data_IF_160713362084
#
_entry.id   IF_160713362084
#
_cell.length_a   1.000
_cell.length_b   1.000
_cell.length_c   1.000
_cell.angle_alpha   90.00
_cell.angle_beta   90.00
_cell.angle_gamma   90.00
#
_symmetry.space_group_name_H-M   'P 1'
#
loop_
_entity.id
_entity.type
_entity.pdbx_description
1 polymer ?
#
# COMPACT_ATOMS: atom_id res chain seq x y z
N UNK A 1 -10.36 -11.50 3.59
CA UNK A 1 -9.56 -12.09 4.50
C UNK A 1 -9.43 -12.04 5.85
N UNK A 2 -9.48 -11.04 6.85
CA UNK A 2 -9.49 -10.85 7.73
C UNK A 2 -10.60 -11.50 8.94
N UNK A 3 -11.64 -11.45 8.55
CA UNK A 3 -13.12 -12.61 8.93
C UNK A 3 -12.42 -14.20 8.72
N UNK A 4 -11.73 -14.23 7.57
CA UNK A 4 -11.60 -15.97 7.96
C UNK A 4 -10.45 -16.34 8.90
N UNK A 5 -9.35 -15.75 8.74
CA UNK A 5 -8.10 -15.89 9.21
C UNK A 5 -8.78 -15.65 11.08
N UNK A 6 -9.47 -14.89 11.46
CA UNK A 6 -9.74 -14.56 12.89
C UNK A 6 -10.90 -15.53 13.30
N UNK A 7 -11.62 -16.27 12.59
CA UNK A 7 -13.06 -17.52 12.36
C UNK A 7 -11.86 -18.42 12.82
N UNK A 8 -10.53 -18.42 12.09
CA UNK A 8 -9.94 -20.00 12.42
C UNK A 8 -10.53 -20.79 11.35
N UNK A 9 -11.04 -21.16 10.69
CA UNK A 9 -11.66 -21.53 9.37
C UNK A 9 -9.81 -22.30 8.50
N UNK A 10 -9.06 -21.15 8.54
CA UNK A 10 -8.17 -21.93 8.06
C UNK A 10 -6.43 -22.65 8.74
N UNK A 11 -7.31 -22.68 10.01
CA UNK A 11 -6.29 -23.28 11.01
C UNK A 11 -5.63 -24.64 10.54
N UNK A 12 -5.93 -25.59 10.15
CA UNK A 12 -5.58 -27.26 9.53
C UNK A 12 -4.99 -26.75 8.28
N UNK A 13 -4.63 -25.53 7.61
CA UNK A 13 -4.01 -25.33 6.16
C UNK A 13 -3.09 -24.09 6.43
N UNK A 14 -2.55 -24.12 7.75
CA UNK A 14 -1.68 -23.41 8.15
C UNK A 14 -0.29 -23.99 7.73
N UNK A 15 0.79 -22.98 7.01
CA UNK A 15 2.07 -23.49 6.61
C UNK A 15 3.06 -22.91 7.46
N UNK A 16 2.71 -21.76 8.47
CA UNK A 16 3.86 -21.72 9.37
C UNK A 16 3.03 -21.40 10.88
N UNK A 17 3.82 -21.07 11.83
CA UNK A 17 3.32 -20.69 13.43
C UNK A 17 2.93 -19.16 13.20
N UNK A 18 0.93 -19.33 13.25
CA UNK A 18 0.62 -17.69 13.09
C UNK A 18 1.35 -16.89 14.07
N UNK A 19 1.98 -16.76 14.52
CA UNK A 19 3.00 -15.81 15.16
C UNK A 19 3.88 -15.38 14.55
N UNK A 20 4.24 -16.12 13.52
CA UNK A 20 5.05 -15.75 12.63
C UNK A 20 4.45 -15.10 11.55
N UNK A 21 3.63 -14.80 11.61
CA UNK A 21 2.96 -14.46 10.24
C UNK A 21 2.19 -12.51 10.57
N UNK A 22 2.53 -12.04 9.82
CA UNK A 22 2.38 -10.25 10.14
C UNK A 22 0.96 -10.57 9.35
N UNK A 23 0.77 -11.22 8.69
CA UNK A 23 -0.71 -10.64 7.90
C UNK A 23 -1.99 -11.71 9.01
N UNK A 24 -1.62 -12.08 9.87
CA UNK A 24 -2.47 -12.30 11.40
C UNK A 24 -2.33 -11.99 11.90
N UNK A 25 -1.30 -11.08 12.56
CA UNK A 25 -1.35 -9.84 13.37
C UNK A 25 -1.49 -8.63 13.17
N UNK A 26 -2.03 -8.43 11.72
CA UNK A 26 -2.71 -7.01 10.72
C UNK A 26 -4.00 -7.54 11.26
N UNK A 27 -4.71 -8.40 11.00
CA UNK A 27 -5.77 -9.52 11.19
C UNK A 27 -6.39 -8.90 12.44
N UNK A 28 -5.52 -9.10 13.59
CA UNK A 28 -5.64 -9.05 15.17
C UNK A 28 -6.05 -7.61 15.68
N UNK A 29 -4.81 -6.97 14.61
CA UNK A 29 -5.09 -5.18 15.56
C UNK A 29 -5.81 -4.35 14.23
N UNK A 30 -6.97 -5.17 13.56
CA UNK A 30 -7.58 -4.90 12.45
C UNK A 30 -6.58 -3.63 11.54
N UNK A 31 -5.67 -3.76 11.09
CA UNK A 31 -5.02 -3.07 10.34
C UNK A 31 -5.82 -2.88 8.93
N UNK A 32 -5.82 -1.62 8.59
CA UNK A 32 -5.93 -1.00 6.94
C UNK A 32 -5.22 -1.41 6.12
N UNK A 33 -5.60 -2.60 5.30
CA UNK A 33 -4.82 -3.38 4.17
C UNK A 33 -5.52 -3.06 2.53
N UNK A 34 -4.69 -2.19 1.84
CA UNK A 34 -4.66 -2.28 0.62
C UNK A 34 -4.16 -3.11 0.14
N UNK A 35 -4.56 -3.93 -0.86
CA UNK A 35 -3.85 -4.40 -2.19
C UNK A 35 -4.49 -4.26 -3.31
N UNK A 36 -4.03 -2.92 -4.38
CA UNK A 36 -4.27 -3.07 -5.60
C UNK A 36 -3.85 -4.13 -6.52
N UNK A 37 -4.34 -4.44 -7.64
CA UNK A 37 -3.26 -5.55 -8.47
C UNK A 37 -3.25 -6.80 -7.84
N UNK A 38 -4.07 -7.59 -6.71
CA UNK A 38 -4.14 -8.85 -6.48
C UNK A 38 -4.45 -9.91 -7.22
N UNK A 39 -4.78 -9.62 -8.12
CA UNK A 39 -5.31 -10.66 -9.27
C UNK A 39 -3.45 -10.95 -10.24
N UNK A 40 -2.52 -10.02 -10.00
CA UNK A 40 -1.21 -10.45 -10.62
C UNK A 40 -1.25 -11.12 -9.64
N UNK A 41 -0.94 -12.83 -9.06
CA UNK A 41 -1.10 -13.13 -7.99
C UNK A 41 -1.48 -14.68 -8.09
N UNK A 42 -0.69 -15.26 -7.58
CA UNK A 42 -1.00 -17.09 -7.15
C UNK A 42 -2.74 -16.90 -6.68
N UNK A 43 -2.94 -16.41 -6.12
CA UNK A 43 -4.18 -16.22 -5.30
C UNK A 43 -5.58 -15.89 -6.63
N UNK A 44 -4.96 -14.71 -7.52
CA UNK A 44 -5.39 -14.39 -8.89
C UNK A 44 -5.50 -15.56 -9.76
N UNK A 45 -4.77 -16.19 -10.36
CA UNK A 45 -4.47 -17.42 -11.13
C UNK A 45 -5.43 -17.99 -10.69
N UNK A 46 -5.32 -18.87 -9.23
CA UNK A 46 -6.50 -19.84 -8.84
C UNK A 46 -7.80 -19.02 -8.92
N UNK A 47 -7.92 -18.11 -8.40
CA UNK A 47 -9.69 -17.63 -8.53
C UNK A 47 -9.89 -17.37 -10.14
N UNK A 48 -9.23 -16.96 -11.42
CA UNK A 48 -9.27 -17.28 -12.40
C UNK A 48 -9.67 -18.76 -13.09
N UNK A 49 -8.72 -19.48 -12.13
CA UNK A 49 -9.41 -20.86 -12.70
C UNK A 49 -10.64 -21.72 -12.05
N UNK A 50 -11.46 -21.20 -10.92
CA UNK A 50 -12.36 -21.40 -10.35
C UNK A 50 -13.78 -20.22 -11.26
N UNK A 51 -13.30 -19.63 -11.63
CA UNK A 51 -14.15 -18.25 -12.53
C UNK A 51 -14.64 -19.62 -14.04
N UNK A 52 -13.09 -19.80 -14.47
CA UNK A 52 -13.00 -20.96 -15.84
C UNK A 52 -14.09 -21.91 -15.87
N UNK A 53 -13.63 -22.60 -14.75
CA UNK A 53 -14.67 -24.29 -14.43
C UNK A 53 -15.78 -23.77 -13.85
N UNK A 54 -16.30 -22.54 -13.45
CA UNK A 54 -17.80 -21.89 -13.56
C UNK A 54 -17.89 -22.08 -11.72
N UNK A 55 -17.04 -22.26 -10.91
CA UNK A 55 -17.46 -22.27 -9.25
C UNK A 55 -17.48 -21.38 -9.01
N UNK A 56 -16.89 -20.43 -9.28
CA UNK A 56 -16.94 -18.99 -9.13
C UNK A 56 -17.91 -18.14 -10.75
N UNK A 57 -19.36 -18.08 -10.29
CA UNK A 57 -19.71 -17.37 -11.07
C UNK A 57 -20.08 -15.86 -11.42
N UNK A 58 -19.37 -15.00 -10.46
CA UNK A 58 -19.60 -13.58 -10.02
C UNK A 58 -17.70 -13.43 -9.76
N UNK A 59 -17.16 -12.97 -10.97
CA UNK A 59 -15.92 -12.25 -10.75
C UNK A 59 -15.88 -11.32 -9.69
N UNK A 60 -16.50 -10.33 -9.33
CA UNK A 60 -16.65 -9.50 -8.39
C UNK A 60 -16.85 -9.48 -6.81
N UNK A 61 -17.05 -10.95 -6.45
CA UNK A 61 -16.66 -11.26 -5.09
C UNK A 61 -15.46 -10.95 -4.42
N UNK A 62 -14.69 -10.37 -4.78
CA UNK A 62 -13.40 -9.63 -4.29
C UNK A 62 -13.44 -8.22 -4.89
N UNK A 63 -13.04 -7.35 -3.90
CA UNK A 63 -12.99 -5.76 -4.17
C UNK A 63 -11.89 -5.14 -5.30
N UNK A 64 -12.48 -4.79 -6.25
CA UNK A 64 -11.62 -4.36 -7.33
C UNK A 64 -10.70 -3.08 -6.76
N UNK A 65 -9.37 -2.38 -7.89
CA UNK A 65 -9.01 -1.80 -7.39
C UNK A 65 -9.31 -0.70 -7.67
N UNK A 66 -10.66 0.28 -8.19
CA UNK A 66 -11.49 1.20 -7.80
C UNK A 66 -12.08 1.30 -6.46
N UNK A 67 -12.16 -0.08 -6.19
CA UNK A 67 -13.00 0.27 -4.67
C UNK A 67 -12.20 0.18 -3.64
N UNK A 68 -10.59 -0.29 -3.81
CA UNK A 68 -9.68 -0.11 -2.96
C UNK A 68 -9.65 1.35 -3.25
N UNK A 69 -9.46 1.80 -4.36
CA UNK A 69 -8.73 3.44 -4.27
C UNK A 69 -10.11 4.59 -3.25
N UNK A 70 -10.94 4.06 -3.65
CA UNK A 70 -12.51 4.67 -2.46
C UNK A 70 -12.60 4.32 -1.27
N UNK A 71 -11.98 3.16 -0.76
CA UNK A 71 -11.92 3.04 0.57
C UNK A 71 -10.51 3.58 1.20
N UNK A 72 -9.29 3.80 0.68
CA UNK A 72 -7.85 4.33 0.76
C UNK A 72 -8.27 5.86 0.89
N UNK A 73 -9.42 6.50 0.02
CA UNK A 73 -9.75 7.61 0.15
C UNK A 73 -10.33 8.00 1.33
N UNK A 74 -11.25 7.54 1.53
CA UNK A 74 -12.48 7.64 2.92
C UNK A 74 -11.71 7.20 3.97
N UNK A 75 -10.55 6.36 4.42
CA UNK A 75 -9.73 6.30 5.80
C UNK A 75 -8.40 7.14 5.12
N UNK A 76 -8.10 7.82 4.70
CA UNK A 76 -6.85 9.08 4.15
C UNK A 76 -7.74 10.33 4.30
N UNK A 77 -9.03 10.39 4.32
CA UNK A 77 -9.41 11.69 4.69
C UNK A 77 -9.55 11.79 6.33
N UNK A 78 -9.86 10.98 6.61
CA UNK A 78 -10.10 10.74 8.08
C UNK A 78 -8.88 10.61 8.90
N UNK A 79 -7.73 10.40 8.43
CA UNK A 79 -6.46 10.44 9.30
C UNK A 79 -5.63 11.34 9.01
N UNK A 80 -5.49 11.87 7.96
CA UNK A 80 -4.56 12.88 7.31
C UNK A 80 -4.79 14.53 8.00
N UNK A 81 -5.71 14.64 8.78
CA UNK A 81 -5.58 15.69 10.22
C UNK A 81 -4.40 15.74 11.13
N UNK A 82 -4.58 14.27 11.41
CA UNK A 82 -3.28 14.08 12.15
C UNK A 82 -1.79 14.06 11.99
N UNK A 83 -1.66 14.47 10.72
CA UNK A 83 0.05 14.40 9.69
C UNK A 83 0.17 13.13 9.84
N UNK A 84 -0.27 12.60 8.47
CA UNK A 84 0.28 11.36 7.78
C UNK A 84 1.51 11.26 6.82
N UNK A 85 2.58 10.19 7.08
CA UNK A 85 3.83 10.05 6.91
C UNK A 85 3.43 8.70 5.91
N UNK A 86 4.47 8.74 4.89
CA UNK A 86 4.33 7.65 3.87
C UNK A 86 5.60 7.19 3.95
N UNK A 87 5.87 6.22 4.18
CA UNK A 87 7.55 5.43 4.09
C UNK A 87 7.17 4.10 3.33
N UNK A 88 7.70 4.24 1.95
CA UNK A 88 7.78 3.30 1.17
C UNK A 88 8.95 2.61 0.80
N UNK A 89 8.36 1.31 0.90
CA UNK A 89 9.78 -0.02 0.68
C UNK A 89 9.29 -0.89 -0.74
N UNK A 90 10.52 -0.06 -1.82
CA UNK A 90 10.46 -0.87 -3.48
C UNK A 90 9.91 0.73 -4.03
N UNK A 91 8.90 0.29 -4.83
CA UNK A 91 8.47 1.03 -5.66
C UNK A 91 6.80 0.19 -5.98
N UNK A 92 6.79 0.57 -7.66
CA UNK A 92 5.42 -0.36 -8.45
C UNK A 92 4.22 0.43 -7.89
N UNK A 93 2.98 -0.67 -7.91
CA UNK A 93 2.01 -0.36 -7.29
C UNK A 93 1.50 -0.05 -5.89
N UNK A 94 2.49 -0.77 -5.05
CA UNK A 94 2.60 -0.73 -3.49
C UNK A 94 3.26 0.82 -3.13
N UNK A 95 3.74 1.69 -4.01
CA UNK A 95 3.89 3.44 -3.76
C UNK A 95 3.12 4.13 -4.96
N UNK A 96 2.77 3.70 -5.65
CA UNK A 96 2.53 4.24 -6.32
C UNK A 96 0.85 4.65 -6.32
N UNK A 97 -0.12 3.68 -6.17
CA UNK A 97 -1.52 3.54 -5.95
C UNK A 97 -1.72 4.26 -4.58
N UNK A 98 -0.93 4.17 -3.71
CA UNK A 98 -1.35 5.12 -2.41
C UNK A 98 -0.87 6.08 -2.38
N UNK A 99 -0.08 6.70 -3.13
CA UNK A 99 0.39 8.33 -3.19
C UNK A 99 -0.48 9.12 -3.64
N UNK A 100 -0.86 8.35 -4.87
CA UNK A 100 -1.83 8.87 -5.71
C UNK A 100 -3.51 9.23 -5.14
N UNK A 101 -3.51 8.70 -4.23
CA UNK A 101 -4.98 8.88 -3.21
C UNK A 101 -5.45 10.82 -2.88
N UNK A 102 -4.23 11.71 -2.85
CA UNK A 102 -3.77 12.80 -2.80
C UNK A 102 -4.01 13.15 -4.10
N UNK A 103 -3.85 13.60 -5.31
CA UNK A 103 -4.05 13.98 -6.63
C UNK A 103 -5.21 13.82 -6.57
N UNK A 104 -5.75 12.27 -6.28
CA UNK A 104 -7.51 12.21 -7.04
C UNK A 104 -8.11 12.80 -6.43
N UNK A 105 -7.80 13.06 -4.73
CA UNK A 105 -8.98 13.76 -3.88
C UNK A 105 -8.97 15.54 -4.94
N UNK A 106 -7.82 16.01 -4.43
CA UNK A 106 -7.49 17.52 -4.81
C UNK A 106 -7.96 17.80 -6.56
N UNK A 107 -7.77 16.92 -7.41
CA UNK A 107 -7.93 16.89 -8.74
C UNK A 107 -8.89 16.90 -9.58
N UNK A 108 -9.27 15.54 -9.36
CA UNK A 108 -10.41 14.87 -9.60
C UNK A 108 -11.74 14.86 -9.00
N UNK A 109 -11.34 14.73 -7.66
CA UNK A 109 -12.68 15.02 -6.55
C UNK A 109 -12.95 16.40 -6.41
N UNK A 110 -11.85 17.07 -6.31
CA UNK A 110 -12.24 18.53 -5.84
C UNK A 110 -12.31 18.97 -4.63
N UNK A 111 -11.56 18.22 -3.78
CA UNK A 111 -11.44 18.27 -2.36
C UNK A 111 -9.41 18.94 -2.11
N UNK A 112 -9.65 20.03 -2.53
CA UNK A 112 -8.49 20.58 -1.98
C UNK A 112 -7.81 21.25 -0.53
N UNK A 113 -9.37 21.04 0.56
CA UNK A 113 -8.70 21.12 1.60
C UNK A 113 -8.24 19.82 2.61
N UNK A 114 -7.93 19.07 1.54
CA UNK A 114 -7.57 17.22 2.14
C UNK A 114 -6.20 17.56 3.02
N UNK A 115 -5.47 17.38 3.86
CA UNK A 115 -4.20 17.46 4.19
C UNK A 115 -3.15 16.25 3.04
N UNK A 116 -1.57 17.36 2.12
CA UNK A 116 -0.85 16.52 1.61
C UNK A 116 -0.08 15.57 2.54
N UNK A 117 0.21 14.48 1.95
CA UNK A 117 1.66 13.98 2.91
C UNK A 117 2.22 14.80 3.53
N UNK A 118 2.43 14.34 4.95
CA UNK A 118 3.46 15.22 5.67
C UNK A 118 4.64 14.98 5.92
N UNK A 119 4.90 13.37 5.37
CA UNK A 119 6.45 13.18 5.32
C UNK A 119 6.43 12.34 4.23
N UNK A 120 7.49 11.91 3.62
CA UNK A 120 8.10 10.90 2.62
C UNK A 120 9.01 9.93 2.91
N UNK A 121 9.30 9.04 2.96
CA UNK A 121 10.95 8.19 2.98
C UNK A 121 10.80 7.39 1.92
N UNK A 122 11.55 7.31 1.09
CA UNK A 122 11.44 5.46 0.21
C UNK A 122 12.88 4.79 0.17
N UNK A 123 12.96 3.58 -0.09
CA UNK A 123 14.01 2.59 0.01
C UNK A 123 13.85 2.10 -1.28
N UNK A 124 15.05 2.41 -1.81
CA UNK A 124 14.68 1.91 -3.31
C UNK A 124 15.82 1.65 -4.44
N UNK A 125 16.06 0.67 -5.18
CA UNK A 125 17.15 0.49 -5.45
C UNK A 125 16.95 0.91 -7.43
N UNK A 126 15.83 1.25 -7.40
CA UNK A 126 15.69 1.88 -9.06
C UNK A 126 16.29 3.42 -9.09
N UNK A 127 16.64 3.74 -9.97
CA UNK A 127 17.56 4.58 -10.86
C UNK A 127 16.52 5.56 -10.93
N UNK A 128 16.52 7.03 -11.19
CA UNK A 128 15.66 7.82 -11.76
C UNK A 128 16.29 8.07 -13.44
N UNK A 129 15.62 6.77 -14.52
CA UNK A 129 15.90 7.21 -15.61
C UNK A 129 14.14 6.25 -16.02
N UNK A 130 14.15 7.53 -17.68
CA UNK A 130 13.08 7.12 -18.49
C UNK A 130 11.81 7.60 -17.93
N UNK A 131 11.43 8.31 -16.90
CA UNK A 131 10.42 8.69 -16.57
C UNK A 131 9.47 7.50 -15.88
N UNK A 132 9.90 6.67 -14.92
CA UNK A 132 9.91 5.54 -14.44
C UNK A 132 8.35 6.35 -13.13
N UNK A 133 7.26 6.50 -12.89
CA UNK A 133 6.54 6.30 -11.77
C UNK A 133 7.29 6.34 -10.24
N UNK A 134 7.47 5.18 -9.94
CA UNK A 134 8.58 4.49 -9.11
C UNK A 134 10.01 5.18 -8.57
N UNK A 135 10.46 5.78 -9.58
CA UNK A 135 11.80 6.54 -9.53
C UNK A 135 11.36 7.72 -9.99
N UNK A 136 10.52 8.33 -10.06
CA UNK A 136 10.14 9.50 -10.14
C UNK A 136 10.66 10.76 -8.41
N UNK A 137 11.80 11.38 -9.29
CA UNK A 137 12.25 12.59 -8.13
C UNK A 137 11.12 12.80 -7.11
N UNK A 138 11.69 13.82 -6.26
CA UNK A 138 10.73 14.30 -4.47
C UNK A 138 10.05 15.53 -5.57
N UNK A 139 10.54 16.61 -6.46
CA UNK A 139 9.83 17.51 -7.05
C UNK A 139 9.13 17.20 -8.03
N UNK A 140 8.96 16.24 -8.36
CA UNK A 140 7.70 15.70 -9.33
C UNK A 140 6.46 15.79 -8.74
N UNK A 141 7.19 14.60 -7.68
CA UNK A 141 5.71 15.02 -6.22
C UNK A 141 5.14 15.51 -5.89
N UNK A 142 5.99 17.03 -5.98
CA UNK A 142 5.45 18.41 -5.73
C UNK A 142 4.38 18.95 -6.87
N UNK A 143 4.85 18.48 -7.88
CA UNK A 143 4.19 19.39 -9.17
C UNK A 143 2.82 18.16 -8.93
N UNK A 144 2.36 17.24 -8.89
CA UNK A 144 1.30 16.62 -8.66
C UNK A 144 0.51 16.59 -7.58
N UNK A 145 0.91 17.53 -6.40
CA UNK A 145 -0.07 17.87 -5.65
C UNK A 145 0.18 16.50 -4.37
N UNK A 146 1.37 15.49 -4.38
CA UNK A 146 1.38 14.81 -3.55
C UNK A 146 1.89 14.81 -2.29
N UNK A 147 2.64 16.29 -2.30
CA UNK A 147 3.86 16.69 -1.31
C UNK A 147 3.75 18.04 -0.93
N UNK A 148 3.69 18.76 -0.01
CA UNK A 148 4.72 20.19 0.02
C UNK A 148 5.40 20.60 -0.02
N UNK A 149 5.95 22.06 -0.57
CA UNK A 149 7.34 22.24 -0.51
C UNK A 149 8.62 21.86 0.68
N UNK A 150 7.65 22.30 1.45
CA UNK A 150 8.33 22.05 2.79
C UNK A 150 7.84 20.54 3.67
N UNK A 151 7.59 19.83 3.04
CA UNK A 151 7.32 18.39 3.62
C UNK A 151 8.57 18.04 3.75
N UNK A 152 9.08 17.22 4.70
CA UNK A 152 10.26 16.34 4.86
C UNK A 152 10.37 15.04 3.72
N UNK A 153 11.10 14.85 3.01
CA UNK A 153 11.15 13.72 1.87
C UNK A 153 12.67 13.05 1.54
N UNK A 154 12.77 11.94 2.14
CA UNK A 154 14.05 11.43 1.59
C UNK A 154 13.83 9.91 0.95
N UNK A 155 14.70 10.13 0.04
CA UNK A 155 15.35 9.07 -0.76
C UNK A 155 16.80 8.29 -0.54
N UNK A 156 16.64 6.86 0.01
CA UNK A 156 17.47 6.01 -0.17
C UNK A 156 17.69 4.96 -1.45
N UNK A 157 19.00 4.81 -1.70
CA UNK A 157 18.96 4.60 -2.81
C UNK A 157 19.90 3.27 -2.60
N UNK A 158 19.41 1.98 -2.05
CA UNK A 158 19.40 1.04 -1.86
C UNK A 158 18.71 -0.37 -1.69
N UNK A 159 19.43 -1.41 -1.64
CA UNK A 159 18.63 -2.56 -1.00
C UNK A 159 17.75 -2.33 0.05
N UNK A 160 16.35 -2.93 -0.15
CA UNK A 160 15.40 -3.14 1.03
C UNK A 160 16.06 -3.65 2.47
N UNK A 161 16.46 -5.15 1.68
CA UNK A 161 17.07 -5.80 2.78
C UNK A 161 17.97 -5.45 3.46
N UNK A 162 18.85 -4.90 3.21
CA UNK A 162 20.03 -4.01 3.72
C UNK A 162 19.62 -2.92 4.75
N UNK A 163 18.64 -1.62 4.51
CA UNK A 163 18.76 -0.96 4.96
C UNK A 163 17.48 -0.90 5.66
N UNK A 164 16.23 -1.57 5.36
CA UNK A 164 14.46 -1.54 6.31
C UNK A 164 15.06 -1.91 8.21
N UNK A 165 16.16 -3.10 7.62
CA UNK A 165 16.50 -3.93 9.15
C UNK A 165 16.81 -2.35 9.90
N UNK A 166 17.93 -1.60 9.57
CA UNK A 166 18.59 -0.97 10.19
C UNK A 166 17.91 0.19 10.80
N UNK A 167 16.35 0.46 9.87
CA UNK A 167 15.54 1.91 10.06
C UNK A 167 15.32 1.24 11.05
N UNK A 168 13.98 -0.08 10.80
CA UNK A 168 13.46 -0.41 12.03
C UNK A 168 14.04 -0.88 12.88
N UNK A 169 15.60 -1.38 13.54
CA UNK A 169 16.27 -1.48 14.86
C UNK A 169 16.51 -0.02 15.08
N UNK A 170 17.07 1.07 14.41
CA UNK A 170 16.77 2.50 14.89
C UNK A 170 15.73 2.97 15.74
N UNK A 171 14.49 3.05 14.88
CA UNK A 171 13.46 3.61 15.32
C UNK A 171 12.33 2.60 16.12
N UNK A 172 12.82 1.34 16.12
CA UNK A 172 11.61 0.63 17.09
C UNK A 172 12.00 -0.28 18.42
N UNK A 173 13.88 0.00 18.01
CA UNK A 173 14.77 -0.37 19.73
C UNK A 173 14.62 -2.15 19.72
N UNK A 174 14.83 -2.63 18.57
CA UNK A 174 14.77 -4.32 18.93
C UNK A 174 16.47 -4.49 19.04
#
# INVERSE_FOLDING_TARGET
MFKVLLCGKLKEYYQINPRDSWLMEAAIRNLPIFVPGWEDSTLGNMYAAHCISSEIRNIHTVKTGIEYMVLLAEWYTQIAPKGLGFFQIGGGIAGDFPICVVPMLHQDLGRPDVPLWAYFCQISDSTTSYGSYSGAVPNEKITWGKLGKDSPKFIIESDTTIVAPLIFAYVLGW
#
